data_IF_855962593537
#
_entry.id   IF_855962593537
#
_cell.length_a   1.000
_cell.length_b   1.000
_cell.length_c   1.000
_cell.angle_alpha   90.00
_cell.angle_beta   90.00
_cell.angle_gamma   90.00
#
_symmetry.space_group_name_H-M   'P 1'
#
loop_
_entity.id
_entity.type
_entity.pdbx_description
1 polymer ?
#
# COMPACT_ATOMS: atom_id res chain seq x y z
N UNK A 1 -17.90 10.68 -11.15
CA UNK A 1 -18.01 9.17 -10.17
C UNK A 1 -16.46 9.19 -9.80
N UNK A 2 -16.42 9.40 -8.20
CA UNK A 2 -15.07 9.35 -7.66
C UNK A 2 -15.55 8.30 -6.47
N UNK A 3 -16.33 7.26 -6.74
CA UNK A 3 -16.15 6.46 -5.39
C UNK A 3 -14.76 6.39 -4.72
N UNK A 4 -14.24 6.63 -3.72
CA UNK A 4 -13.27 6.60 -2.93
C UNK A 4 -13.51 5.11 -1.84
N UNK A 5 -13.87 4.02 -3.09
CA UNK A 5 -14.05 2.53 -2.10
C UNK A 5 -12.48 2.79 -1.34
N UNK A 6 -12.23 3.00 -0.10
CA UNK A 6 -11.93 2.49 1.14
C UNK A 6 -10.95 0.99 1.03
N UNK A 7 -9.73 0.48 0.59
CA UNK A 7 -9.12 -0.62 0.66
C UNK A 7 -9.07 -1.17 2.02
N UNK A 8 -9.13 -2.28 1.82
CA UNK A 8 -8.87 -2.92 3.22
C UNK A 8 -7.71 -4.09 2.97
N UNK A 9 -6.16 -3.97 3.22
CA UNK A 9 -5.66 -5.39 3.37
C UNK A 9 -5.71 -6.33 4.26
N UNK A 10 -6.54 -7.42 4.01
CA UNK A 10 -6.55 -8.42 4.82
C UNK A 10 -5.55 -9.81 4.79
N UNK A 11 -4.62 -9.80 5.41
CA UNK A 11 -3.66 -10.89 5.94
C UNK A 11 -3.49 -11.85 6.98
N UNK A 12 -3.85 -13.02 6.19
CA UNK A 12 -3.83 -14.64 7.30
C UNK A 12 -2.39 -14.77 7.58
N UNK A 13 -2.30 -14.80 9.14
CA UNK A 13 -1.25 -15.45 9.72
C UNK A 13 -0.72 -16.49 9.51
N UNK A 14 -1.41 -17.77 8.88
CA UNK A 14 -1.39 -18.59 8.33
C UNK A 14 -0.71 -20.05 9.54
N UNK A 15 -1.19 -19.40 10.56
CA UNK A 15 -1.05 -20.43 11.93
C UNK A 15 -1.38 -21.73 11.88
N UNK A 16 -0.28 -22.89 12.45
CA UNK A 16 -0.14 -24.08 11.92
C UNK A 16 -0.13 -24.91 13.38
N UNK A 17 -0.61 -25.57 13.66
CA UNK A 17 0.05 -27.08 14.84
C UNK A 17 -0.64 -26.36 16.17
N UNK A 18 0.73 -25.83 16.46
CA UNK A 18 0.78 -25.58 17.50
C UNK A 18 0.56 -24.26 18.25
N UNK A 19 1.15 -23.11 17.28
CA UNK A 19 0.19 -22.01 17.08
C UNK A 19 -1.38 -21.81 17.24
N UNK A 20 -2.35 -22.33 16.40
CA UNK A 20 -3.30 -22.63 16.37
C UNK A 20 -4.01 -22.69 17.70
N UNK A 21 -3.42 -23.74 18.45
CA UNK A 21 -4.06 -24.35 19.14
C UNK A 21 -3.65 -23.05 20.45
N UNK A 22 -2.58 -22.55 20.54
CA UNK A 22 -2.39 -21.67 21.28
C UNK A 22 -3.00 -20.42 20.96
N UNK A 23 -3.33 -20.20 20.18
CA UNK A 23 -4.32 -18.32 19.90
C UNK A 23 -5.63 -19.50 19.89
N UNK A 24 -5.96 -20.03 20.02
CA UNK A 24 -6.99 -20.50 20.30
C UNK A 24 -7.79 -20.58 21.60
N UNK A 25 -6.58 -20.86 22.34
CA UNK A 25 -6.67 -20.86 24.20
C UNK A 25 -6.38 -19.56 24.39
N UNK A 26 -5.88 -18.39 23.69
CA UNK A 26 -6.03 -17.00 23.97
C UNK A 26 -6.55 -16.09 23.20
N UNK A 27 -7.89 -16.91 22.25
CA UNK A 27 -8.71 -15.72 21.66
C UNK A 27 -8.04 -15.18 20.82
N UNK A 28 -6.84 -15.06 20.39
CA UNK A 28 -5.87 -14.23 19.39
C UNK A 28 -6.31 -14.14 18.08
N UNK A 29 -6.63 -13.08 17.67
CA UNK A 29 -6.86 -12.88 16.14
C UNK A 29 -5.72 -13.55 14.92
N UNK A 30 -6.27 -14.25 14.40
CA UNK A 30 -5.88 -14.94 13.01
C UNK A 30 -5.50 -14.63 11.87
N UNK A 31 -6.33 -13.19 11.58
CA UNK A 31 -6.08 -12.58 10.47
C UNK A 31 -5.78 -10.61 11.20
N UNK A 32 -5.00 -9.89 10.32
CA UNK A 32 -4.54 -8.79 10.29
C UNK A 32 -5.60 -8.24 9.55
N UNK A 33 -6.44 -7.05 9.61
CA UNK A 33 -7.03 -6.41 9.31
C UNK A 33 -6.38 -4.73 8.72
N UNK A 34 -6.29 -4.30 7.59
CA UNK A 34 -5.58 -3.04 7.80
C UNK A 34 -6.06 -2.20 6.97
N UNK A 35 -7.30 -1.18 7.59
CA UNK A 35 -7.89 -0.72 6.39
C UNK A 35 -7.11 0.73 6.09
N UNK A 36 -7.09 1.25 4.99
CA UNK A 36 -6.50 2.34 4.44
C UNK A 36 -7.34 3.47 4.72
N UNK A 37 -6.56 4.60 4.84
CA UNK A 37 -7.50 5.95 4.49
C UNK A 37 -7.52 6.38 2.81
N UNK A 38 -8.42 7.24 2.81
CA UNK A 38 -8.51 8.06 1.29
C UNK A 38 -7.66 8.23 0.75
N UNK A 39 -6.18 8.63 1.01
CA UNK A 39 -4.71 9.06 0.25
C UNK A 39 -4.06 7.48 0.34
N UNK A 40 -4.13 6.81 1.40
CA UNK A 40 -3.31 5.71 0.88
C UNK A 40 -4.03 4.25 -0.04
N UNK A 41 -5.06 4.11 0.00
CA UNK A 41 -6.59 3.72 -0.77
C UNK A 41 -5.87 4.27 -2.37
N UNK A 42 -5.70 5.74 -2.22
CA UNK A 42 -5.85 6.03 -3.59
C UNK A 42 -4.42 5.67 -4.42
N UNK A 43 -3.43 5.96 -3.16
CA UNK A 43 -2.06 5.55 -3.74
C UNK A 43 -1.82 4.08 -3.88
N UNK A 44 -2.54 2.86 -3.60
CA UNK A 44 -2.56 1.61 -3.54
C UNK A 44 -2.80 1.26 -4.90
N UNK A 45 -3.68 2.36 -5.60
CA UNK A 45 -4.84 2.21 -6.92
C UNK A 45 -3.42 2.12 -8.09
N UNK A 46 -2.96 3.56 -7.92
CA UNK A 46 -1.46 4.10 -8.62
C UNK A 46 -0.56 2.80 -8.68
N UNK A 47 -0.53 2.44 -7.25
CA UNK A 47 0.47 1.31 -7.84
C UNK A 47 0.79 0.23 -8.40
N UNK A 48 0.23 0.06 -9.34
CA UNK A 48 -0.67 -1.02 -10.22
C UNK A 48 0.38 -1.46 -11.07
N UNK A 49 2.18 -0.92 -10.73
CA UNK A 49 3.40 -1.88 -11.91
C UNK A 49 3.40 -0.67 -12.91
N UNK A 50 2.63 -0.20 -13.35
CA UNK A 50 2.58 0.56 -14.86
C UNK A 50 3.18 2.25 -14.91
N UNK A 51 3.19 2.83 -13.70
CA UNK A 51 3.48 4.26 -13.23
C UNK A 51 4.77 4.63 -12.90
N UNK A 52 5.46 5.35 -13.22
CA UNK A 52 6.84 5.33 -12.27
C UNK A 52 6.30 6.31 -11.39
N UNK A 53 7.56 6.42 -9.81
CA UNK A 53 7.46 7.13 -8.76
C UNK A 53 6.86 8.55 -8.86
N UNK A 54 7.72 9.09 -10.23
CA UNK A 54 7.47 10.84 -10.14
C UNK A 54 5.77 10.46 -11.11
N UNK A 55 5.51 10.09 -11.41
CA UNK A 55 4.12 10.27 -12.07
C UNK A 55 2.57 9.93 -11.05
N UNK A 56 3.14 9.03 -10.06
CA UNK A 56 2.46 8.73 -8.60
C UNK A 56 2.27 10.01 -7.77
N UNK A 57 3.47 10.50 -8.00
CA UNK A 57 3.51 11.90 -6.88
C UNK A 57 2.63 12.78 -7.33
N UNK A 58 2.90 12.96 -8.63
CA UNK A 58 2.34 14.48 -9.58
C UNK A 58 0.18 14.11 -9.41
N UNK A 59 0.21 12.65 -9.84
CA UNK A 59 -1.18 12.38 -9.46
C UNK A 59 -1.81 12.46 -8.32
N UNK A 60 -1.09 12.43 -6.80
CA UNK A 60 -1.47 12.35 -6.16
C UNK A 60 -1.64 14.04 -5.99
N UNK A 61 -0.03 14.56 -5.76
CA UNK A 61 -0.48 16.18 -5.44
C UNK A 61 -1.41 16.52 -6.16
N UNK A 62 -2.14 16.43 -7.47
CA UNK A 62 -3.26 17.04 -8.43
C UNK A 62 -4.64 16.27 -7.63
N UNK A 63 -4.95 15.36 -6.68
CA UNK A 63 -6.12 14.81 -6.70
C UNK A 63 -6.16 15.68 -5.22
N UNK A 64 -5.08 15.43 -4.29
CA UNK A 64 -5.21 16.00 -3.16
C UNK A 64 -4.72 17.80 -2.37
N UNK A 65 -4.07 18.14 -3.30
CA UNK A 65 -3.74 19.44 -3.74
C UNK A 65 -2.99 19.81 -1.98
N UNK A 66 -3.70 20.87 -1.25
CA UNK A 66 -2.80 21.47 0.41
C UNK A 66 -3.05 20.04 1.05
N UNK A 67 -3.86 19.39 1.09
CA UNK A 67 -4.19 18.02 1.80
C UNK A 67 -3.15 16.99 1.59
N UNK A 68 -2.47 16.81 1.11
CA UNK A 68 -0.74 15.92 0.56
C UNK A 68 0.42 16.87 0.78
N UNK A 69 0.55 18.16 0.86
CA UNK A 69 1.89 19.00 0.72
C UNK A 69 2.66 18.48 2.13
N UNK A 70 3.88 18.54 1.69
CA UNK A 70 4.65 17.92 0.37
C UNK A 70 4.18 16.63 -0.15
N UNK A 71 3.71 16.77 -1.38
CA UNK A 71 3.27 15.45 -2.12
C UNK A 71 4.89 14.45 -2.48
N UNK A 72 5.59 14.86 -2.51
CA UNK A 72 6.91 13.65 -2.29
C UNK A 72 7.36 13.43 -1.56
N UNK A 73 7.10 14.33 -0.21
CA UNK A 73 7.83 13.53 0.76
C UNK A 73 6.73 12.18 1.45
N UNK A 74 5.30 12.95 0.99
CA UNK A 74 4.00 12.01 1.77
C UNK A 74 3.82 10.53 0.93
N UNK A 75 3.72 10.77 -0.55
CA UNK A 75 4.07 9.62 -0.65
C UNK A 75 5.15 8.49 -0.62
N UNK A 76 6.02 8.95 -1.00
CA UNK A 76 7.66 8.68 -0.49
C UNK A 76 7.66 7.63 0.96
N UNK A 77 7.06 8.36 1.79
CA UNK A 77 6.93 7.85 3.06
C UNK A 77 6.71 6.82 3.15
N UNK A 78 4.85 7.03 2.66
CA UNK A 78 3.80 5.56 2.39
C UNK A 78 4.43 4.59 1.24
N UNK A 79 4.89 4.86 0.43
CA UNK A 79 5.54 3.75 0.05
C UNK A 79 6.47 3.27 0.57
N UNK A 80 7.31 3.89 1.38
CA UNK A 80 8.40 2.97 2.09
C UNK A 80 7.81 2.05 3.92
N UNK A 81 6.59 2.54 3.98
CA UNK A 81 5.92 1.64 4.72
C UNK A 81 5.16 0.35 4.24
N UNK A 82 4.69 0.83 3.23
CA UNK A 82 4.08 -0.64 2.07
C UNK A 82 5.21 -1.44 2.39
N UNK A 83 6.14 -0.93 1.48
CA UNK A 83 7.68 -2.11 1.35
C UNK A 83 8.18 -2.84 3.00
N UNK A 84 8.31 -2.18 4.04
CA UNK A 84 8.63 -2.40 5.27
C UNK A 84 7.64 -3.35 5.64
N UNK A 85 6.28 -3.12 5.20
CA UNK A 85 5.31 -4.60 5.52
C UNK A 85 5.41 -5.50 4.32
N UNK A 86 5.68 -5.34 3.20
CA UNK A 86 6.18 -6.61 2.70
C UNK A 86 4.88 -6.50 1.49
N UNK A 87 4.27 -5.38 1.19
CA UNK A 87 2.86 -5.09 0.74
C UNK A 87 3.07 -4.56 -0.93
N UNK A 88 4.50 -3.82 -0.99
CA UNK A 88 4.81 -4.01 -2.46
C UNK A 88 5.63 -3.82 -2.63
N UNK A 89 6.66 -4.19 -3.68
CA UNK A 89 7.90 -3.86 -3.94
C UNK A 89 8.21 -3.18 -4.74
N UNK A 90 9.48 -2.21 -5.18
CA UNK A 90 10.07 -1.62 -6.09
C UNK A 90 10.77 -2.27 -7.65
N UNK A 91 10.58 -2.21 -8.66
CA UNK A 91 10.75 -2.65 -10.11
C UNK A 91 11.43 -1.80 -10.35
N UNK A 92 12.97 -1.47 -10.57
CA UNK A 92 13.62 -0.83 -11.89
C UNK A 92 13.83 -1.36 -12.91
N UNK A 93 13.87 -2.45 -13.28
CA UNK A 93 14.12 -3.03 -14.69
C UNK A 93 13.26 -2.56 -15.93
N UNK A 94 11.64 -2.41 -15.22
CA UNK A 94 10.90 -1.84 -16.38
C UNK A 94 11.28 -0.55 -17.29
N UNK A 95 11.53 0.51 -17.06
CA UNK A 95 11.81 1.78 -17.41
C UNK A 95 13.02 2.10 -18.31
N UNK A 96 14.04 1.31 -18.22
CA UNK A 96 15.48 0.59 -18.88
C UNK A 96 14.81 0.57 -20.41
N UNK A 97 14.35 -0.21 -20.61
CA UNK A 97 14.09 -0.83 -21.85
C UNK A 97 12.82 -0.23 -22.80
N UNK A 98 12.45 1.24 -22.00
CA UNK A 98 11.75 1.39 -23.45
C UNK A 98 12.28 2.75 -23.25
N UNK A 99 13.82 3.07 -23.56
CA UNK A 99 14.57 4.12 -24.10
C UNK A 99 15.30 3.83 -24.98
N UNK A 100 15.04 2.64 -25.67
CA UNK A 100 15.74 1.76 -27.08
C UNK A 100 14.95 1.83 -28.21
#
# INVERSE_FOLDING_TARGET
MTDSENIEIIVDKGLRGIEKKVANLLSAPTVVRRPLDEMNSKLWILMDGTRTLGQIIFEMDYFFDEKIAPASERVSRSIAKFVELGFITLNRERFENESE
#
